data_IF_063313167046
#
_entry.id   IF_063313167046
#
_cell.length_a   1.000
_cell.length_b   1.000
_cell.length_c   1.000
_cell.angle_alpha   90.00
_cell.angle_beta   90.00
_cell.angle_gamma   90.00
#
_symmetry.space_group_name_H-M   'P 1'
#
loop_
_entity.id
_entity.type
_entity.pdbx_description
1 polymer ?
#
# COMPACT_ATOMS: atom_id res chain seq x y z
N UNK A 1 14.38 -19.97 2.28
CA UNK A 1 13.52 -21.04 2.02
C UNK A 1 12.43 -20.12 0.67
N UNK A 2 11.65 -21.16 0.21
CA UNK A 2 10.64 -20.26 -0.75
C UNK A 2 9.65 -19.23 -0.19
N UNK A 3 9.44 -18.17 -0.96
CA UNK A 3 8.21 -17.56 -0.39
C UNK A 3 7.04 -18.29 -0.39
N UNK A 4 5.89 -18.13 1.11
CA UNK A 4 5.11 -19.01 1.04
C UNK A 4 3.98 -17.29 0.68
N UNK A 5 2.88 -17.72 -0.17
CA UNK A 5 1.89 -16.35 -0.69
C UNK A 5 0.44 -17.31 0.35
N UNK A 6 -0.33 -15.99 0.46
CA UNK A 6 -1.59 -16.26 0.43
C UNK A 6 -2.62 -15.86 -0.06
N UNK A 7 -3.59 -16.11 -0.29
CA UNK A 7 -5.09 -15.33 -0.98
C UNK A 7 -5.95 -15.33 0.22
N UNK A 8 -6.28 -13.72 0.49
CA UNK A 8 -6.70 -13.22 1.59
C UNK A 8 -7.72 -12.20 0.97
N UNK A 9 -8.73 -11.66 1.69
CA UNK A 9 -10.15 -10.99 1.83
C UNK A 9 -11.65 -11.59 2.14
N UNK A 10 -12.79 -10.70 1.04
CA UNK A 10 -13.61 -10.94 1.38
C UNK A 10 -14.46 -10.15 0.87
N UNK A 11 -15.50 -9.91 1.77
CA UNK A 11 -16.87 -8.86 1.17
C UNK A 11 -16.39 -7.78 2.81
N UNK A 12 -16.13 -6.19 2.00
CA UNK A 12 -15.63 -4.67 2.96
C UNK A 12 -16.81 -4.29 2.91
N UNK A 13 -16.73 -3.36 4.14
CA UNK A 13 -17.91 -2.30 4.70
C UNK A 13 -18.06 -1.02 3.51
N UNK A 14 -17.15 -0.86 2.55
CA UNK A 14 -16.99 0.00 1.17
C UNK A 14 -15.98 -0.79 0.53
N UNK A 15 -15.78 0.38 -0.75
CA UNK A 15 -14.84 0.00 -1.94
C UNK A 15 -13.55 0.88 -1.46
N UNK A 16 -13.47 0.95 -0.28
CA UNK A 16 -11.85 1.46 -0.31
C UNK A 16 -11.39 0.15 0.39
N UNK A 17 -11.66 -0.66 0.92
CA UNK A 17 -11.57 -2.26 1.34
C UNK A 17 -10.52 -2.30 2.25
N UNK A 18 -10.57 -1.81 3.60
CA UNK A 18 -10.13 -1.25 4.58
C UNK A 18 -10.62 -1.79 6.06
N UNK A 19 -12.25 -2.23 5.94
CA UNK A 19 -12.65 -2.98 7.24
C UNK A 19 -13.66 -4.04 6.35
N UNK A 20 -13.90 -4.97 6.74
CA UNK A 20 -14.59 -6.36 6.70
C UNK A 20 -16.10 -5.73 7.14
N UNK A 21 -17.20 -6.38 6.20
CA UNK A 21 -18.74 -5.96 6.38
C UNK A 21 -19.01 -6.74 7.60
N UNK A 22 -20.26 -5.62 7.97
CA UNK A 22 -20.74 -6.50 9.20
C UNK A 22 -21.39 -8.04 9.38
N UNK A 23 -20.78 -9.44 9.90
CA UNK A 23 -20.88 -9.99 10.28
C UNK A 23 -20.02 -10.97 9.54
N UNK A 24 -19.46 -10.84 8.65
CA UNK A 24 -18.61 -10.77 7.62
C UNK A 24 -16.96 -11.57 8.39
N UNK A 25 -16.25 -12.33 8.03
CA UNK A 25 -14.79 -12.75 8.52
C UNK A 25 -14.10 -12.30 6.96
N UNK A 26 -12.65 -11.64 7.14
CA UNK A 26 -11.98 -11.68 6.30
C UNK A 26 -11.66 -13.83 5.95
N UNK A 27 -11.76 -14.43 4.43
CA UNK A 27 -11.32 -15.56 3.68
C UNK A 27 -9.61 -15.70 4.06
N UNK A 28 -9.06 -16.79 4.04
CA UNK A 28 -7.63 -16.55 4.12
C UNK A 28 -7.42 -18.39 3.16
N UNK A 29 -6.77 -18.47 2.35
CA UNK A 29 -6.23 -19.49 1.25
C UNK A 29 -4.73 -19.40 1.47
N UNK A 30 -4.17 -21.16 1.33
CA UNK A 30 -3.37 -20.83 1.37
C UNK A 30 -2.16 -22.04 3.09
N UNK A 31 -1.12 -21.74 2.64
CA UNK A 31 -0.26 -21.50 1.89
C UNK A 31 -0.29 -21.94 0.39
N UNK A 32 0.51 -21.23 -0.44
CA UNK A 32 0.94 -21.39 -1.90
C UNK A 32 1.85 -20.84 -2.24
N UNK A 33 2.59 -21.09 -3.60
CA UNK A 33 3.72 -20.79 -4.41
C UNK A 33 2.72 -19.21 -4.94
N UNK A 34 3.62 -18.43 -5.77
CA UNK A 34 3.51 -17.47 -6.40
C UNK A 34 2.10 -17.75 -7.67
N UNK A 35 2.27 -19.25 -8.17
CA UNK A 35 1.35 -19.56 -9.35
C UNK A 35 -0.21 -20.35 -8.44
N UNK A 36 -0.14 -20.89 -7.77
CA UNK A 36 -0.75 -21.24 -6.63
C UNK A 36 -1.67 -20.32 -6.53
N UNK A 37 -1.50 -18.75 -6.00
CA UNK A 37 -1.74 -17.81 -4.85
C UNK A 37 -2.86 -16.99 -6.34
N UNK A 38 -1.74 -16.68 -7.37
CA UNK A 38 -2.38 -16.64 -8.78
C UNK A 38 -3.65 -17.08 -9.12
N UNK A 39 -3.60 -18.63 -9.34
CA UNK A 39 -5.02 -19.35 -9.47
C UNK A 39 -6.31 -18.72 -8.74
N UNK A 40 -5.57 -19.63 -7.64
CA UNK A 40 -6.51 -19.13 -6.67
C UNK A 40 -7.26 -17.43 -6.23
N UNK A 41 -6.66 -17.06 -6.35
CA UNK A 41 -6.88 -15.28 -6.37
C UNK A 41 -7.54 -14.80 -7.41
N UNK A 42 -7.35 -15.30 -8.72
CA UNK A 42 -8.10 -15.53 -10.39
C UNK A 42 -9.68 -16.40 -9.94
N UNK A 43 -9.63 -17.36 -9.36
CA UNK A 43 -10.77 -18.21 -9.35
C UNK A 43 -11.77 -17.20 -8.70
N UNK A 44 -11.20 -16.86 -6.78
CA UNK A 44 -12.17 -15.97 -6.09
C UNK A 44 -12.59 -14.69 -6.83
N UNK A 45 -11.89 -13.79 -7.41
CA UNK A 45 -12.18 -12.74 -8.18
C UNK A 45 -13.56 -13.36 -9.12
N UNK A 46 -13.31 -14.14 -9.76
CA UNK A 46 -14.24 -14.48 -11.15
C UNK A 46 -15.78 -14.87 -10.49
N UNK A 47 -15.38 -15.57 -9.19
CA UNK A 47 -16.58 -16.01 -8.51
C UNK A 47 -16.83 -14.71 -7.80
N UNK A 48 -16.67 -13.27 -7.05
CA UNK A 48 -16.88 -12.39 -6.85
C UNK A 48 -17.34 -11.32 -7.71
N UNK A 49 -17.42 -11.46 -8.92
CA UNK A 49 -17.17 -10.25 -10.04
C UNK A 49 -18.17 -9.16 -9.83
N UNK A 50 -19.49 -9.83 -9.50
CA UNK A 50 -20.35 -8.99 -9.49
C UNK A 50 -20.95 -8.24 -8.06
N UNK A 51 -19.83 -8.27 -7.21
CA UNK A 51 -19.86 -7.84 -5.86
C UNK A 51 -18.93 -6.47 -5.65
N UNK A 52 -19.23 -5.73 -5.68
CA UNK A 52 -18.28 -4.18 -5.90
C UNK A 52 -17.42 -3.87 -4.45
N UNK A 53 -18.14 -4.68 -3.44
CA UNK A 53 -17.32 -4.94 -2.58
C UNK A 53 -16.49 -6.32 -1.52
N UNK A 54 -16.75 -6.83 -2.40
CA UNK A 54 -16.04 -7.90 -2.27
C UNK A 54 -14.35 -7.73 -3.53
N UNK A 55 -13.40 -8.29 -2.85
CA UNK A 55 -11.98 -8.60 -3.20
C UNK A 55 -11.31 -9.27 -2.35
N UNK A 56 -10.10 -9.58 -3.37
CA UNK A 56 -9.39 -10.53 -2.72
C UNK A 56 -8.05 -9.94 -3.32
N UNK A 57 -7.02 -10.35 -2.55
CA UNK A 57 -5.67 -9.62 -2.48
C UNK A 57 -4.77 -11.05 -2.30
N UNK A 58 -3.12 -10.90 -2.94
CA UNK A 58 -2.16 -11.80 -2.73
C UNK A 58 -1.50 -11.61 -1.52
N UNK A 59 -1.11 -11.73 -0.52
CA UNK A 59 -0.25 -10.98 0.83
C UNK A 59 0.85 -12.47 0.51
N UNK A 60 2.09 -11.66 0.89
CA UNK A 60 3.26 -13.25 0.94
C UNK A 60 3.71 -13.20 2.41
N UNK A 61 4.15 -14.42 2.90
CA UNK A 61 4.35 -14.46 4.75
C UNK A 61 5.02 -13.42 4.98
N UNK A 62 5.00 -12.76 6.33
CA UNK A 62 5.46 -11.70 6.66
C UNK A 62 5.35 -10.23 6.15
N UNK A 63 4.69 -10.13 4.88
CA UNK A 63 3.78 -8.73 4.56
C UNK A 63 3.08 -8.27 5.21
N UNK A 64 2.22 -9.52 6.26
CA UNK A 64 1.22 -8.44 7.38
C UNK A 64 2.01 -8.56 8.91
N UNK A 65 3.31 -7.75 8.74
CA UNK A 65 3.47 -7.47 10.41
C UNK A 65 3.22 -6.52 10.68
N UNK A 66 1.95 -6.69 11.52
CA UNK A 66 1.37 -5.85 12.52
C UNK A 66 2.99 -5.18 13.17
N UNK A 67 3.12 -4.52 12.60
CA UNK A 67 4.46 -3.20 13.16
C UNK A 67 5.25 -2.65 12.55
N UNK A 68 4.82 -2.99 10.95
CA UNK A 68 5.83 -2.33 9.97
C UNK A 68 5.77 -0.46 9.84
N UNK A 69 6.93 0.15 10.09
CA UNK A 69 7.21 1.32 10.26
C UNK A 69 6.88 2.01 8.73
N UNK A 70 5.52 2.32 8.34
CA UNK A 70 5.30 3.38 6.92
C UNK A 70 5.92 4.76 6.88
N UNK A 71 6.78 5.53 5.76
CA UNK A 71 6.84 6.83 6.22
C UNK A 71 6.29 7.48 4.72
N UNK A 72 6.09 8.83 4.93
CA UNK A 72 5.43 9.67 3.70
C UNK A 72 6.88 10.29 3.64
N UNK A 73 7.59 10.26 2.16
CA UNK A 73 8.77 11.06 1.64
C UNK A 73 8.35 12.47 0.53
N UNK A 74 9.24 12.92 0.09
CA UNK A 74 8.84 13.78 -1.13
C UNK A 74 9.41 15.19 -0.71
N UNK A 75 8.85 16.26 -1.42
CA UNK A 75 8.57 17.58 -1.44
C UNK A 75 8.26 18.13 -2.69
N UNK A 76 9.59 19.31 -2.64
CA UNK A 76 9.86 20.15 -4.07
C UNK A 76 10.86 19.32 -4.63
N UNK A 77 11.02 18.91 -5.85
CA UNK A 77 11.68 18.62 -7.12
C UNK A 77 12.64 19.39 -8.19
N UNK A 78 13.60 19.56 -8.62
CA UNK A 78 13.85 20.31 -9.80
C UNK A 78 13.37 19.99 -10.72
N UNK A 79 12.99 19.20 -10.77
CA UNK A 79 11.69 18.93 -12.62
C UNK A 79 10.85 17.72 -12.18
N UNK A 80 10.02 17.16 -12.97
CA UNK A 80 9.24 16.04 -13.03
C UNK A 80 9.79 14.44 -13.37
N UNK A 81 11.17 14.59 -13.48
CA UNK A 81 11.66 13.16 -13.08
C UNK A 81 11.28 12.91 -11.35
N UNK A 82 11.30 13.62 -10.89
CA UNK A 82 11.29 13.33 -9.41
C UNK A 82 12.72 12.96 -8.99
N UNK A 83 13.80 12.70 -9.69
CA UNK A 83 14.85 12.13 -8.88
C UNK A 83 15.75 13.09 -7.71
N UNK A 84 15.68 14.46 -8.21
CA UNK A 84 16.45 15.48 -7.55
C UNK A 84 15.77 16.50 -6.61
N UNK A 85 15.74 16.94 -5.71
CA UNK A 85 14.72 17.62 -4.55
C UNK A 85 15.43 19.07 -4.85
N UNK A 86 14.38 20.01 -5.24
CA UNK A 86 14.88 21.51 -5.83
C UNK A 86 15.19 22.34 -4.82
N UNK A 87 16.30 22.83 -5.57
CA UNK A 87 17.67 23.73 -4.66
C UNK A 87 16.87 24.64 -3.74
N UNK A 88 17.80 24.47 -2.53
CA UNK A 88 17.34 24.55 -1.13
C UNK A 88 15.97 24.29 -0.31
N UNK A 89 15.36 23.17 -1.31
CA UNK A 89 14.87 22.54 -0.42
C UNK A 89 15.83 21.11 0.33
N UNK A 90 14.83 19.92 1.03
CA UNK A 90 15.36 18.99 1.68
C UNK A 90 14.38 17.87 1.33
N UNK A 91 14.74 16.68 1.32
CA UNK A 91 13.85 15.99 1.38
C UNK A 91 12.93 15.49 2.80
N UNK A 92 11.79 15.97 2.34
CA UNK A 92 10.76 15.80 3.16
C UNK A 92 9.92 14.33 3.61
N UNK A 93 10.25 14.26 5.27
CA UNK A 93 9.47 12.82 5.66
C UNK A 93 9.01 13.17 6.91
N UNK A 94 7.53 12.17 6.94
CA UNK A 94 6.75 11.73 7.74
C UNK A 94 6.56 10.78 8.73
N UNK A 95 6.25 10.46 9.50
CA UNK A 95 6.26 8.91 9.97
C UNK A 95 7.45 8.78 11.77
N UNK A 96 7.82 7.44 11.95
CA UNK A 96 6.72 6.68 11.56
C UNK A 96 5.52 6.19 11.83
N UNK A 97 4.74 6.12 10.80
CA UNK A 97 3.09 5.42 11.05
C UNK A 97 2.96 4.13 10.92
N UNK A 98 1.43 3.76 11.63
CA UNK A 98 0.71 2.46 10.81
C UNK A 98 0.08 3.01 9.38
N UNK A 99 0.56 1.65 8.19
CA UNK A 99 0.07 1.72 7.43
C UNK A 99 -0.92 2.67 6.60
N UNK A 100 -1.98 2.54 7.40
CA UNK A 100 -3.54 3.33 7.07
C UNK A 100 -3.49 4.84 7.25
N UNK A 101 -2.52 5.29 8.33
CA UNK A 101 -1.81 6.57 8.76
C UNK A 101 -1.54 7.22 8.01
N UNK A 102 -0.14 6.22 7.47
CA UNK A 102 0.55 6.90 6.12
C UNK A 102 -0.47 7.37 4.95
N UNK A 103 -0.86 6.18 4.49
CA UNK A 103 -1.56 6.44 3.59
C UNK A 103 -2.50 8.13 3.59
N UNK A 104 -3.58 8.06 5.07
CA UNK A 104 -4.53 9.22 5.46
C UNK A 104 -3.47 10.44 4.93
N UNK A 105 -1.83 10.57 5.77
CA UNK A 105 -1.18 11.47 5.40
C UNK A 105 -0.42 12.04 4.08
N UNK A 106 -0.40 10.86 3.14
CA UNK A 106 0.19 11.03 1.93
C UNK A 106 -1.07 11.65 1.35
N UNK A 107 -2.30 11.27 1.25
CA UNK A 107 -3.37 12.09 0.40
C UNK A 107 -3.82 13.35 0.87
N UNK A 108 -3.73 13.25 2.59
CA UNK A 108 -3.79 14.72 3.02
C UNK A 108 -2.51 15.82 2.19
N UNK A 109 -1.83 15.49 2.36
CA UNK A 109 -0.04 15.90 1.46
C UNK A 109 -0.31 16.15 0.20
N UNK A 110 -0.55 15.25 -0.60
CA UNK A 110 -0.97 15.44 -2.01
C UNK A 110 -2.29 16.07 -2.51
N UNK A 111 -3.38 16.30 -1.97
CA UNK A 111 -4.39 16.89 -1.93
C UNK A 111 -3.72 18.30 -2.00
N UNK A 112 -3.12 18.80 -0.80
CA UNK A 112 -2.75 20.19 -0.83
C UNK A 112 -1.90 21.29 -1.83
N UNK A 113 -0.85 19.96 -2.49
CA UNK A 113 -0.06 20.13 -3.74
C UNK A 113 -0.51 20.23 -5.00
N UNK A 114 -1.81 19.56 -5.09
CA UNK A 114 -1.86 19.30 -6.29
C UNK A 114 -1.78 20.07 -7.70
N UNK A 115 -1.96 21.23 -7.18
CA UNK A 115 -1.85 22.78 -8.29
C UNK A 115 -0.53 22.75 -8.78
N UNK A 116 0.88 21.92 -7.96
CA UNK A 116 1.95 22.29 -8.15
C UNK A 116 3.21 20.95 -8.82
N UNK A 117 3.01 20.35 -10.03
CA UNK A 117 3.52 19.55 -10.53
C UNK A 117 4.88 19.61 -10.60
N UNK A 118 5.25 20.04 -9.34
CA UNK A 118 6.79 19.82 -9.02
C UNK A 118 7.18 19.14 -7.49
N UNK A 119 6.06 19.09 -6.79
CA UNK A 119 5.60 18.75 -5.85
C UNK A 119 5.26 17.07 -5.29
N UNK A 120 5.61 16.37 -5.14
CA UNK A 120 5.12 14.65 -5.01
C UNK A 120 5.45 13.89 -3.60
N UNK A 121 5.03 13.13 -3.12
CA UNK A 121 4.67 12.51 -2.45
C UNK A 121 4.66 11.12 -2.61
N UNK A 122 5.40 10.03 -1.89
CA UNK A 122 5.12 8.66 -2.28
C UNK A 122 5.40 8.26 -0.73
N UNK A 123 4.88 6.60 -0.63
CA UNK A 123 5.14 6.09 0.63
C UNK A 123 6.07 4.99 0.54
N UNK A 124 6.92 4.78 1.70
CA UNK A 124 8.08 3.98 1.93
C UNK A 124 7.92 3.22 2.84
N UNK A 125 9.01 1.89 3.26
CA UNK A 125 9.12 1.35 4.18
C UNK A 125 10.47 1.73 5.16
N UNK A 126 10.66 1.44 6.24
CA UNK A 126 11.93 1.72 6.98
C UNK A 126 13.14 1.56 6.37
N UNK A 127 13.07 0.56 5.37
CA UNK A 127 14.52 -0.06 4.81
C UNK A 127 14.76 1.06 3.01
N UNK A 128 13.45 1.28 2.72
CA UNK A 128 13.59 1.93 1.72
C UNK A 128 13.79 3.54 1.80
N UNK A 129 13.38 4.06 2.83
CA UNK A 129 13.47 5.30 3.74
C UNK A 129 15.84 5.83 3.98
N UNK A 130 16.49 4.28 4.16
CA UNK A 130 17.58 4.74 4.22
C UNK A 130 17.99 4.89 2.74
N UNK A 131 17.96 3.84 2.07
CA UNK A 131 18.14 4.15 0.68
C UNK A 131 17.67 5.71 0.18
N UNK A 132 16.91 6.22 0.47
CA UNK A 132 16.34 7.72 -0.04
C UNK A 132 17.38 8.76 0.58
N UNK A 133 18.27 8.37 1.67
CA UNK A 133 19.16 8.95 2.62
C UNK A 133 20.50 9.03 2.84
N UNK A 134 21.33 8.06 1.63
CA UNK A 134 22.28 7.98 1.89
C UNK A 134 23.16 7.65 0.36
#
# INVERSE_FOLDING_TARGET
MAKQYYVVGGEYADTAFTQIAAGHKEERFGPFDEHEAHVCWRALTGKTVDNAMCRYFIRSEGAESVGEEWYVVGGEYADTSFEVIAAGKQLETYGPFPRQEALNTWRALTGKTVDNAMVRYDLCSAEELKTLKG
#
